data_IF_382225479135
#
_entry.id   IF_382225479135
#
_cell.length_a   1.000
_cell.length_b   1.000
_cell.length_c   1.000
_cell.angle_alpha   90.00
_cell.angle_beta   90.00
_cell.angle_gamma   90.00
#
_symmetry.space_group_name_H-M   'P 1'
#
loop_
_entity.id
_entity.type
_entity.pdbx_description
1 polymer ?
#
# COMPACT_ATOMS: atom_id res chain seq x y z
N UNK A 1 0.98 7.04 11.24
CA UNK A 1 0.93 7.61 10.29
C UNK A 1 1.22 9.18 10.44
N UNK A 2 -0.08 9.74 11.12
CA UNK A 2 0.04 10.85 11.81
C UNK A 2 1.57 11.99 12.15
N UNK A 3 2.23 11.33 12.93
CA UNK A 3 3.75 11.33 12.67
C UNK A 3 4.50 11.85 12.23
N UNK A 4 4.61 11.22 10.29
CA UNK A 4 5.46 11.15 9.68
C UNK A 4 4.70 11.97 8.13
N UNK A 5 3.39 11.69 8.12
CA UNK A 5 2.17 12.55 7.07
C UNK A 5 1.39 12.84 7.51
N UNK A 6 1.23 13.82 8.56
CA UNK A 6 -0.10 14.18 8.78
C UNK A 6 -1.31 14.84 8.32
N UNK A 7 -0.64 14.85 6.36
CA UNK A 7 -1.95 15.40 5.39
C UNK A 7 -2.25 14.22 4.79
N UNK A 8 -1.62 12.64 4.63
CA UNK A 8 -2.04 12.04 4.33
C UNK A 8 -3.01 10.96 5.15
N UNK A 9 -4.30 10.28 4.80
CA UNK A 9 -5.41 9.14 4.61
C UNK A 9 -5.37 7.90 4.17
N UNK A 10 -5.34 7.11 4.85
CA UNK A 10 -5.93 5.89 3.92
C UNK A 10 -7.22 5.69 4.44
N UNK A 11 -7.87 5.28 3.49
CA UNK A 11 -9.85 5.09 3.51
C UNK A 11 -9.28 3.39 3.13
N UNK A 12 -10.23 2.69 3.83
CA UNK A 12 -10.81 1.59 3.34
C UNK A 12 -11.97 0.89 3.52
N UNK A 13 -12.36 2.10 3.92
CA UNK A 13 -14.14 1.36 4.64
C UNK A 13 -14.89 1.99 3.55
N UNK A 14 -14.84 2.55 2.20
CA UNK A 14 -15.51 2.95 1.38
C UNK A 14 -15.95 1.80 0.29
N UNK A 15 -15.15 0.64 0.08
CA UNK A 15 -15.61 -0.53 -0.81
C UNK A 15 -17.17 -1.22 -0.68
N UNK A 16 -17.54 -1.16 -2.00
CA UNK A 16 -18.96 -1.71 -2.21
C UNK A 16 -18.36 -3.15 -3.42
N UNK A 17 -19.61 -4.29 -2.86
CA UNK A 17 -19.64 -5.02 -3.96
C UNK A 17 -20.37 -4.70 -5.10
N UNK A 18 -20.45 -4.88 -6.23
CA UNK A 18 -20.53 -4.35 -7.40
C UNK A 18 -21.62 -5.16 -8.01
N UNK A 19 -21.80 -6.07 -7.63
CA UNK A 19 -23.31 -7.07 -8.03
C UNK A 19 -24.38 -6.81 -6.64
N UNK A 20 -24.03 -6.47 -5.18
CA UNK A 20 -25.25 -6.80 -3.96
C UNK A 20 -25.30 -5.22 -3.28
N UNK A 21 -24.43 -4.75 -3.64
CA UNK A 21 -23.96 -2.87 -3.09
C UNK A 21 -23.58 -3.39 -1.56
N UNK A 22 -23.64 -4.03 -0.95
CA UNK A 22 -23.50 -4.60 0.34
C UNK A 22 -21.80 -3.99 0.59
N UNK A 23 -21.66 -2.94 1.60
CA UNK A 23 -20.27 -2.44 2.21
C UNK A 23 -19.29 -3.92 3.25
N UNK A 24 -18.63 -3.46 2.46
CA UNK A 24 -17.42 -4.61 2.54
C UNK A 24 -15.89 -3.93 3.44
N UNK A 25 -16.16 -4.28 4.56
CA UNK A 25 -15.03 -4.17 5.55
C UNK A 25 -13.73 -4.51 4.91
N UNK A 26 -12.31 -3.95 5.55
CA UNK A 26 -11.19 -4.44 5.47
C UNK A 26 -10.90 -5.59 5.34
N UNK A 27 -11.55 -6.07 6.72
CA UNK A 27 -11.48 -7.89 7.10
C UNK A 27 -12.54 -8.92 6.40
N UNK A 28 -13.35 -8.09 5.71
CA UNK A 28 -14.30 -9.25 4.78
C UNK A 28 -13.29 -8.97 3.53
N UNK A 29 -12.74 -8.18 2.73
CA UNK A 29 -11.70 -8.01 1.55
C UNK A 29 -10.97 -8.86 1.79
N UNK A 30 -10.54 -9.02 3.19
CA UNK A 30 -9.55 -9.66 3.16
C UNK A 30 -9.44 -11.25 3.14
N UNK A 31 -10.41 -11.73 4.44
CA UNK A 31 -11.08 -12.79 4.62
C UNK A 31 -11.47 -13.59 2.97
N UNK A 32 -12.18 -12.45 2.08
CA UNK A 32 -12.56 -13.24 0.49
C UNK A 32 -11.08 -13.31 -0.25
N UNK A 33 -10.13 -13.83 -0.01
CA UNK A 33 -9.20 -13.39 -0.94
C UNK A 33 -8.59 -15.05 -1.00
N UNK A 34 -8.35 -15.37 -2.17
CA UNK A 34 -7.75 -16.75 -2.56
C UNK A 34 -6.66 -17.12 -1.79
N UNK A 35 -6.15 -18.33 -0.62
CA UNK A 35 -4.96 -18.71 -0.31
C UNK A 35 -4.37 -19.04 -1.61
N UNK A 36 -2.58 -18.84 -1.40
CA UNK A 36 -1.93 -19.22 -2.33
C UNK A 36 -1.72 -18.92 -4.13
N UNK A 37 -3.18 -17.85 -4.11
CA UNK A 37 -2.78 -17.91 -5.42
C UNK A 37 -2.37 -15.95 -5.85
N UNK A 38 -1.18 -16.07 -6.62
CA UNK A 38 -0.69 -14.44 -6.77
C UNK A 38 -1.13 -14.35 -8.07
N UNK A 39 -2.13 -14.96 -8.56
CA UNK A 39 -2.80 -14.52 -9.76
C UNK A 39 -4.15 -14.04 -9.82
N UNK A 40 -4.62 -13.97 -8.08
CA UNK A 40 -5.64 -13.83 -8.50
C UNK A 40 -5.75 -12.44 -7.38
N UNK A 41 -6.30 -10.98 -8.00
CA UNK A 41 -6.68 -9.91 -7.94
C UNK A 41 -7.82 -9.82 -7.09
N UNK A 42 -8.55 -10.99 -6.95
CA UNK A 42 -9.83 -10.33 -6.16
C UNK A 42 -10.73 -10.54 -4.72
N UNK A 43 -11.59 -9.91 -4.32
CA UNK A 43 -11.82 -11.23 -3.63
C UNK A 43 -13.33 -11.17 -3.30
N UNK A 44 -14.02 -12.36 -2.50
CA UNK A 44 -15.27 -12.58 -2.49
C UNK A 44 -15.96 -11.79 -1.84
N UNK A 45 -17.15 -11.30 -2.07
CA UNK A 45 -18.29 -10.70 -1.17
C UNK A 45 -19.40 -12.00 -0.73
N UNK A 46 -19.03 -11.79 0.87
CA UNK A 46 -19.52 -12.50 1.65
C UNK A 46 -21.09 -13.13 1.80
N UNK A 47 -21.91 -12.14 1.64
CA UNK A 47 -22.95 -12.11 0.63
C UNK A 47 -23.67 -12.46 -0.35
N UNK A 48 -22.95 -12.61 -1.36
CA UNK A 48 -23.37 -12.86 -2.82
C UNK A 48 -22.49 -13.67 -3.37
N UNK A 49 -21.73 -13.93 -2.84
CA UNK A 49 -20.02 -14.87 -3.55
C UNK A 49 -19.74 -14.53 -4.55
N UNK A 50 -20.03 -13.33 -5.11
CA UNK A 50 -19.26 -12.45 -6.43
C UNK A 50 -17.95 -12.17 -6.09
N UNK A 51 -17.12 -12.58 -7.21
CA UNK A 51 -15.62 -12.30 -7.32
C UNK A 51 -15.13 -10.91 -7.54
N UNK A 52 -14.96 -9.84 -7.24
CA UNK A 52 -14.04 -8.69 -7.50
C UNK A 52 -13.06 -7.95 -7.34
N UNK A 53 -12.04 -7.04 -7.82
CA UNK A 53 -11.18 -6.70 -7.44
C UNK A 53 -11.51 -5.59 -6.68
N UNK A 54 -11.34 -5.19 -4.93
CA UNK A 54 -11.59 -4.76 -4.11
C UNK A 54 -10.84 -3.38 -4.04
N UNK A 55 -10.69 -2.33 -3.55
CA UNK A 55 -10.10 -0.86 -3.73
C UNK A 55 -10.17 -0.56 -2.32
N UNK A 56 -8.93 0.59 -1.91
CA UNK A 56 -8.80 1.46 -1.22
C UNK A 56 -8.14 3.37 -1.38
N UNK A 57 -8.66 3.80 -0.67
CA UNK A 57 -8.17 5.21 -1.14
C UNK A 57 -7.10 5.56 -0.65
N UNK A 58 -6.06 6.17 -1.09
CA UNK A 58 -5.10 6.85 -0.25
C UNK A 58 -5.38 8.96 -0.51
N UNK A 59 -5.59 9.44 0.01
CA UNK A 59 -6.09 10.78 -0.37
C UNK A 59 -5.11 12.16 0.66
N UNK A 60 -4.43 13.00 0.70
CA UNK A 60 -3.56 13.71 0.54
C UNK A 60 -4.38 15.53 0.79
N UNK A 61 -4.28 16.14 1.93
CA UNK A 61 -4.39 17.46 2.02
C UNK A 61 -3.62 18.64 1.02
N UNK A 62 -2.26 17.97 0.77
CA UNK A 62 -1.12 18.53 0.05
C UNK A 62 -1.67 18.40 -1.66
N UNK A 63 -1.55 19.49 -2.34
CA UNK A 63 -2.05 20.50 -3.30
C UNK A 63 -1.12 19.85 -4.08
N UNK A 64 0.30 19.48 -4.03
CA UNK A 64 1.01 18.56 -5.13
C UNK A 64 0.52 16.93 -4.78
N UNK A 65 -0.24 16.54 -4.80
CA UNK A 65 -0.62 15.56 -4.39
C UNK A 65 -1.26 14.89 -5.36
N UNK A 66 -0.60 13.94 -6.39
CA UNK A 66 -1.22 13.05 -7.72
C UNK A 66 -2.30 12.24 -7.35
N UNK A 67 -3.81 12.01 -7.43
CA UNK A 67 -4.25 10.77 -7.30
C UNK A 67 -4.37 10.09 -8.86
N UNK A 68 -5.69 9.41 -8.96
CA UNK A 68 -5.87 8.40 -10.08
C UNK A 68 -6.53 9.43 -10.91
N UNK A 69 -7.54 10.63 -10.44
CA UNK A 69 -8.26 11.81 -11.59
C UNK A 69 -7.08 13.16 -11.48
N UNK A 70 -5.70 12.66 -11.09
CA UNK A 70 -5.34 13.88 -11.45
C UNK A 70 -4.33 14.97 -9.97
N UNK A 71 -4.16 15.74 -10.14
CA UNK A 71 -3.60 16.79 -8.81
C UNK A 71 -4.34 16.95 -7.83
N UNK A 72 -4.42 16.85 -6.56
CA UNK A 72 -5.32 17.00 -5.53
C UNK A 72 -6.09 15.97 -5.37
N UNK A 73 -6.33 15.26 -6.30
CA UNK A 73 -7.55 13.69 -6.50
C UNK A 73 -7.50 12.30 -5.22
N UNK A 74 -8.15 11.83 -4.92
CA UNK A 74 -7.43 10.58 -4.20
C UNK A 74 -6.97 9.92 -5.14
N UNK A 75 -5.99 9.36 -5.10
CA UNK A 75 -5.46 7.44 -5.58
C UNK A 75 -6.24 6.58 -5.36
N UNK A 76 -7.03 5.85 -6.25
CA UNK A 76 -7.80 4.78 -5.76
C UNK A 76 -6.83 3.53 -6.47
N UNK A 77 -6.17 2.80 -5.38
CA UNK A 77 -5.27 1.46 -5.06
C UNK A 77 -6.16 0.40 -4.96
N UNK A 78 -5.93 -0.62 -6.26
CA UNK A 78 -6.34 -2.22 -6.22
C UNK A 78 -5.91 -2.67 -4.72
N UNK A 79 -6.90 -3.28 -4.01
CA UNK A 79 -6.33 -3.26 -2.95
C UNK A 79 -5.87 -5.53 -3.24
N UNK A 80 -4.48 -5.46 -2.65
CA UNK A 80 -3.78 -6.62 -3.35
C UNK A 80 -4.05 -7.59 -2.14
N UNK A 81 -4.12 -8.91 -2.43
CA UNK A 81 -3.43 -10.32 -1.67
C UNK A 81 -2.33 -10.08 -0.87
N UNK A 82 -1.95 -10.93 -0.15
CA UNK A 82 -0.59 -10.94 0.46
C UNK A 82 0.26 -11.87 -0.66
N UNK A 83 -0.22 -12.64 -1.21
CA UNK A 83 0.72 -13.65 -2.24
C UNK A 83 0.75 -12.72 -3.63
N UNK A 84 -0.26 -11.56 -3.71
CA UNK A 84 -0.16 -10.98 -5.18
C UNK A 84 0.87 -9.81 -5.09
N UNK A 85 1.00 -9.10 -4.00
CA UNK A 85 1.96 -8.39 -3.15
C UNK A 85 2.93 -8.82 -2.98
N UNK A 86 3.57 -9.88 -2.27
CA UNK A 86 4.69 -10.68 -2.65
C UNK A 86 5.14 -11.04 -3.87
N UNK A 87 4.26 -11.12 -4.83
CA UNK A 87 5.01 -11.59 -6.29
C UNK A 87 5.13 -10.48 -6.68
N UNK A 88 4.73 -9.15 -6.75
CA UNK A 88 4.74 -7.85 -7.24
C UNK A 88 5.86 -7.09 -6.67
N UNK A 89 5.99 -7.46 -5.13
CA UNK A 89 7.34 -6.84 -4.87
C UNK A 89 8.71 -7.61 -5.47
N UNK A 90 8.46 -8.89 -5.66
CA UNK A 90 9.79 -9.96 -5.83
C UNK A 90 10.34 -9.74 -7.69
N UNK A 91 9.01 -9.08 -7.71
CA UNK A 91 9.06 -8.54 -9.97
C UNK A 91 9.70 -7.18 -9.43
N UNK A 92 9.76 -6.48 -8.59
CA UNK A 92 10.79 -5.32 -8.01
C UNK A 92 11.84 -5.24 -8.12
N UNK A 93 11.90 -6.21 -6.91
CA UNK A 93 13.67 -6.71 -6.64
C UNK A 93 14.34 -7.35 -7.61
N UNK A 94 13.51 -8.00 -8.66
CA UNK A 94 15.01 -8.89 -9.04
C UNK A 94 15.32 -7.72 -10.58
N UNK A 95 14.65 -6.43 -10.27
CA UNK A 95 15.46 -5.80 -11.62
C UNK A 95 16.83 -5.06 -10.83
N UNK A 96 17.78 -4.36 -11.30
CA UNK A 96 19.32 -3.97 -11.20
C UNK A 96 19.19 -3.14 -10.02
N UNK A 97 18.54 -2.37 -9.87
CA UNK A 97 18.35 -1.45 -8.87
C UNK A 97 17.37 -1.81 -7.26
N UNK A 98 16.39 -3.30 -7.53
CA UNK A 98 16.19 -3.85 -5.95
C UNK A 98 15.30 -2.67 -5.42
N UNK A 99 15.35 -2.91 -3.74
CA UNK A 99 14.86 -1.98 -2.75
C UNK A 99 15.05 -0.52 -3.11
N UNK A 100 16.28 0.22 -3.99
CA UNK A 100 16.55 1.44 -4.23
C UNK A 100 15.40 1.75 -4.80
N UNK A 101 14.68 0.97 -5.98
CA UNK A 101 13.88 1.40 -6.92
C UNK A 101 12.35 1.26 -5.98
N UNK A 102 12.26 0.61 -4.95
CA UNK A 102 10.73 1.00 -4.21
C UNK A 102 10.88 2.38 -3.44
N UNK A 103 12.13 2.56 -2.70
CA UNK A 103 12.01 3.58 -1.60
C UNK A 103 12.68 5.53 -2.79
N UNK A 104 12.69 5.25 -4.07
CA UNK A 104 12.76 5.96 -5.08
C UNK A 104 11.50 6.64 -4.97
N UNK A 105 11.33 8.39 -4.77
CA UNK A 105 9.82 8.90 -4.97
C UNK A 105 9.66 8.88 -6.26
N UNK A 106 10.72 8.91 -7.36
CA UNK A 106 10.55 9.27 -8.96
C UNK A 106 9.93 7.54 -9.27
N UNK A 107 10.39 6.66 -8.76
CA UNK A 107 10.04 5.33 -9.19
C UNK A 107 8.36 5.33 -9.36
N UNK A 108 7.67 5.98 -7.28
CA UNK A 108 6.58 5.73 -7.41
C UNK A 108 5.54 6.49 -8.26
N UNK A 109 6.36 7.82 -8.14
CA UNK A 109 5.29 9.10 -9.05
C UNK A 109 5.15 8.49 -10.77
N UNK A 110 6.45 7.57 -11.24
CA UNK A 110 6.57 7.29 -12.84
C UNK A 110 5.40 6.76 -13.32
N UNK A 111 4.51 6.15 -12.62
CA UNK A 111 3.53 4.96 -12.79
C UNK A 111 2.44 4.57 -11.98
N UNK A 112 1.03 4.79 -12.15
CA UNK A 112 0.02 4.66 -11.16
C UNK A 112 0.45 3.07 -10.53
N UNK A 113 0.68 2.44 -11.34
CA UNK A 113 0.87 0.81 -10.34
C UNK A 113 2.05 0.67 -9.27
N UNK A 114 3.17 1.50 -9.28
CA UNK A 114 3.93 1.79 -8.70
C UNK A 114 3.65 2.10 -6.75
N UNK A 115 2.82 3.12 -7.09
CA UNK A 115 2.06 3.69 -6.58
C UNK A 115 1.24 2.86 -5.87
N UNK A 116 0.38 2.31 -6.54
CA UNK A 116 -0.37 1.11 -6.25
C UNK A 116 0.26 -0.14 -5.63
N UNK A 117 1.38 -0.32 -6.21
CA UNK A 117 2.48 -0.98 -5.44
C UNK A 117 2.74 -1.00 -3.73
N UNK A 118 3.51 0.90 -3.65
CA UNK A 118 4.01 1.18 -2.64
C UNK A 118 2.94 1.31 -1.36
N UNK A 119 1.82 2.06 -1.77
CA UNK A 119 0.79 2.19 -1.09
C UNK A 119 0.10 1.12 -0.26
N UNK A 120 0.40 -0.49 -1.40
CA UNK A 120 -0.27 -1.63 -0.52
C UNK A 120 0.62 -2.32 0.50
N UNK A 121 1.80 -2.39 0.21
CA UNK A 121 3.29 -2.45 1.30
C UNK A 121 2.71 -1.58 2.83
N UNK A 122 2.95 0.12 2.52
CA UNK A 122 1.87 0.59 3.57
C UNK A 122 0.96 0.33 4.48
N UNK A 123 0.09 -0.22 3.58
CA UNK A 123 -1.16 -0.81 4.26
C UNK A 123 -1.28 -1.57 4.82
N UNK A 124 -0.32 -3.06 4.30
CA UNK A 124 0.06 -4.16 4.44
C UNK A 124 0.58 -4.29 5.79
N UNK A 125 1.17 -3.56 6.09
CA UNK A 125 2.21 -2.83 7.34
C UNK A 125 1.41 -2.70 8.65
N UNK A 126 0.46 -1.41 8.16
CA UNK A 126 -0.50 -0.96 8.90
C UNK A 126 -1.31 -1.66 9.51
N UNK A 127 -2.26 -2.66 8.78
CA UNK A 127 -2.74 -3.64 9.06
C UNK A 127 -2.65 -4.68 10.00
N UNK A 128 -0.91 -5.38 9.81
CA UNK A 128 -0.24 -6.19 10.74
C UNK A 128 0.32 -5.78 11.63
N UNK A 129 0.59 -3.98 11.43
CA UNK A 129 1.14 -3.40 13.03
C UNK A 129 2.71 -3.89 12.65
N UNK A 130 3.11 -3.70 11.67
CA UNK A 130 4.34 -3.97 11.84
C UNK A 130 5.42 -2.50 11.95
N UNK A 131 6.30 -2.68 11.82
CA UNK A 131 7.56 -0.96 12.21
C UNK A 131 7.20 -0.90 10.34
N UNK A 132 6.73 0.74 10.02
CA UNK A 132 6.96 0.72 8.71
C UNK A 132 7.49 2.44 8.55
N UNK A 133 8.00 3.08 9.34
CA UNK A 133 8.36 4.31 9.28
C UNK A 133 9.59 4.41 8.44
N UNK A 134 10.40 2.89 8.54
CA UNK A 134 11.63 3.23 7.88
C UNK A 134 11.12 3.07 6.09
N UNK A 135 9.43 2.61 6.09
CA UNK A 135 9.52 2.92 3.76
C UNK A 135 8.83 4.51 3.87
N UNK A 136 8.64 5.21 5.10
CA UNK A 136 8.09 6.72 5.18
C UNK A 136 9.63 7.81 5.39
N UNK A 137 10.37 6.76 5.55
CA UNK A 137 12.16 7.74 5.39
C UNK A 137 12.25 8.04 4.55
N UNK A 138 12.74 9.24 3.66
CA UNK A 138 13.10 9.26 2.43
C UNK A 138 14.73 9.70 2.85
N UNK A 139 15.63 8.81 2.27
CA UNK A 139 16.90 8.62 2.67
C UNK A 139 17.40 8.30 4.16
N UNK A 140 17.71 7.07 3.89
CA UNK A 140 18.84 6.01 5.44
C UNK A 140 20.00 7.32 5.36
N UNK A 141 20.28 8.25 4.81
CA UNK A 141 21.41 8.73 5.19
C UNK A 141 21.18 9.17 6.74
N UNK A 142 19.91 9.75 6.86
CA UNK A 142 19.66 10.31 8.40
C UNK A 142 19.26 9.30 9.16
N UNK A 143 19.77 8.16 9.52
CA UNK A 143 19.84 6.96 10.72
C UNK A 143 19.13 7.27 11.35
N UNK A 144 17.87 7.15 11.68
CA UNK A 144 17.11 6.86 12.46
C UNK A 144 16.19 5.69 12.99
N UNK A 145 17.37 4.52 12.13
CA UNK A 145 16.86 3.33 13.60
C UNK A 145 18.29 3.82 14.36
N UNK A 146 17.48 4.12 15.40
CA UNK A 146 17.97 3.63 16.53
C UNK A 146 19.61 3.53 16.62
N UNK A 147 20.47 4.49 17.90
CA UNK A 147 21.80 4.43 17.81
C UNK A 147 22.26 3.15 17.80
N UNK A 148 23.39 2.57 16.59
CA UNK A 148 24.02 1.12 16.38
C UNK A 148 24.57 1.38 17.84
N UNK A 149 24.99 -0.14 18.35
CA UNK A 149 25.67 -0.18 19.81
C UNK A 149 27.34 0.43 19.81
N UNK A 150 27.60 1.13 18.39
CA UNK A 150 29.24 1.88 18.44
C UNK A 150 29.03 2.76 18.62
N UNK A 151 27.59 3.53 18.51
CA UNK A 151 27.50 5.03 18.93
C UNK A 151 27.47 5.55 20.31
N UNK A 152 27.60 4.22 21.35
CA UNK A 152 27.92 4.65 23.15
C UNK A 152 29.69 4.91 22.84
N UNK A 153 30.26 4.47 22.22
CA UNK A 153 32.03 4.74 22.52
C UNK A 153 32.60 5.81 22.09
N UNK A 154 32.01 6.86 22.65
CA UNK A 154 33.28 8.05 23.00
C UNK A 154 32.64 9.03 24.01
#
# INVERSE_FOLDING_TARGET
MELVYSDIEIDTDDELCPRCNAYMTDDEVVEGWSHDDSQDYTTQCPHCMMKFVPHFCVQSTSHSFVGSRGPASPLLCERLSPWVLQKELRSVMGDRKGIEELLSPEWRERETKNAVLWWNLVLSFMRYRFPFSFLLQGSFETNLIAPTPEDVAL
#
